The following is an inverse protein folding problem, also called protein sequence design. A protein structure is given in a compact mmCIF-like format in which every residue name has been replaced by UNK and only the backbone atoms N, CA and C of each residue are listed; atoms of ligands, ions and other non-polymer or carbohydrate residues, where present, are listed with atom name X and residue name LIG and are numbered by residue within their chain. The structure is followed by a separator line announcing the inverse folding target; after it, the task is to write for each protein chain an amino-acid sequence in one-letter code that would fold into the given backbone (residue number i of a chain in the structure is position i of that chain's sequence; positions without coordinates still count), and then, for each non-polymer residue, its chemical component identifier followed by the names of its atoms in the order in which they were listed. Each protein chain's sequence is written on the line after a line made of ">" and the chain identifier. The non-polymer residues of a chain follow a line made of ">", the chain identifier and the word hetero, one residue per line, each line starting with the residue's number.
data_IF_652908010156
#
_entry.id   IF_652908010156
#
_cell.length_a   1.000
_cell.length_b   1.000
_cell.length_c   1.000
_cell.angle_alpha   90.00
_cell.angle_beta   90.00
_cell.angle_gamma   90.00
#
_symmetry.space_group_name_H-M   'P 1'
#
loop_
_entity.id
_entity.type
_entity.pdbx_description
1 polymer ?
#
# COMPACT_ATOMS: atom_id res chain seq x y z
N UNK A 1 -26.47 -10.80 55.45
CA UNK A 1 -26.62 -10.59 53.94
C UNK A 1 -25.44 -10.40 53.67
N UNK A 2 -25.46 -11.37 52.44
CA UNK A 2 -23.87 -11.83 51.94
C UNK A 2 -24.11 -11.04 50.34
N UNK A 3 -23.13 -9.87 50.15
CA UNK A 3 -23.09 -9.13 48.60
C UNK A 3 -22.61 -10.01 47.81
N UNK A 4 -23.20 -10.40 47.02
CA UNK A 4 -22.29 -10.97 45.67
C UNK A 4 -22.21 -10.12 44.87
N UNK A 5 -20.83 -9.74 44.23
CA UNK A 5 -20.23 -9.12 43.37
C UNK A 5 -20.00 -9.78 42.24
N UNK A 6 -21.16 -9.29 41.19
CA UNK A 6 -21.09 -10.07 39.86
C UNK A 6 -19.89 -9.15 39.28
N UNK A 7 -18.75 -9.55 38.91
CA UNK A 7 -17.45 -8.96 37.93
C UNK A 7 -18.18 -9.70 36.78
N UNK A 8 -18.88 -8.34 36.27
CA UNK A 8 -19.22 -8.34 34.58
C UNK A 8 -18.01 -8.13 34.13
N UNK A 9 -16.61 -9.34 34.06
CA UNK A 9 -16.31 -9.18 32.62
C UNK A 9 -16.34 -8.74 31.40
N UNK A 10 -16.48 -7.77 30.80
CA UNK A 10 -17.51 -7.76 29.24
C UNK A 10 -15.97 -7.71 28.94
N UNK A 11 -15.68 -9.19 27.94
CA UNK A 11 -14.24 -8.82 26.87
C UNK A 11 -14.95 -8.08 26.11
N UNK A 12 -14.65 -6.82 25.89
CA UNK A 12 -14.61 -6.30 24.77
C UNK A 12 -13.71 -6.14 23.97
N UNK A 13 -14.12 -7.26 22.99
CA UNK A 13 -13.08 -7.76 21.69
C UNK A 13 -13.32 -6.26 21.14
N UNK A 14 -11.38 -5.71 21.21
CA UNK A 14 -11.41 -4.83 20.11
C UNK A 14 -11.63 -4.84 19.26
N UNK A 15 -13.24 -4.29 18.38
CA UNK A 15 -13.08 -4.24 17.19
C UNK A 15 -12.01 -3.72 16.32
N UNK A 16 -11.28 -4.38 15.97
CA UNK A 16 -10.50 -3.69 14.57
C UNK A 16 -11.10 -3.79 13.26
N UNK A 17 -11.45 -2.03 13.13
CA UNK A 17 -11.67 -1.50 11.59
C UNK A 17 -11.07 -2.16 11.05
N UNK A 18 -10.76 -2.88 9.93
CA UNK A 18 -10.04 -2.43 8.60
C UNK A 18 -10.25 -1.07 7.82
N UNK A 19 -9.27 -0.98 7.51
CA UNK A 19 -9.30 0.92 7.07
C UNK A 19 -8.17 0.55 5.66
N UNK A 20 -8.63 1.38 4.89
CA UNK A 20 -7.50 1.60 3.57
C UNK A 20 -6.59 2.44 3.54
N UNK A 21 -5.20 2.04 2.79
CA UNK A 21 -4.12 2.51 3.05
C UNK A 21 -3.56 3.06 1.73
N UNK A 22 -2.93 4.09 1.73
CA UNK A 22 -2.54 5.19 0.61
C UNK A 22 -1.36 5.41 0.70
N UNK A 23 -0.15 4.42 -0.04
CA UNK A 23 1.35 5.11 0.14
C UNK A 23 1.69 5.74 -1.01
N UNK A 24 1.87 7.04 -0.98
CA UNK A 24 2.93 8.08 -1.38
C UNK A 24 3.85 8.20 -1.43
N UNK A 25 4.67 8.63 -2.75
CA UNK A 25 6.30 8.67 -3.18
C UNK A 25 5.98 10.45 -2.69
N UNK A 26 7.06 11.00 -1.73
CA UNK A 26 7.41 12.00 -1.76
C UNK A 26 8.84 12.35 -1.93
N UNK A 27 8.90 13.77 -2.38
CA UNK A 27 10.07 14.21 -2.68
C UNK A 27 10.96 14.93 -1.32
N UNK A 28 10.43 15.47 -0.38
CA UNK A 28 10.90 16.12 0.82
C UNK A 28 9.77 15.49 1.94
N UNK A 29 10.34 14.49 2.97
CA UNK A 29 8.99 14.13 4.01
C UNK A 29 9.26 14.84 4.83
N UNK A 30 9.79 15.82 5.18
CA UNK A 30 9.49 16.83 6.36
C UNK A 30 8.43 18.05 5.87
N UNK A 31 8.64 17.94 4.29
CA UNK A 31 7.50 19.37 3.71
C UNK A 31 6.09 18.52 3.13
N UNK A 32 6.58 17.52 3.06
CA UNK A 32 5.36 16.08 3.36
C UNK A 32 4.27 16.25 4.70
N UNK A 33 5.41 15.75 5.62
CA UNK A 33 4.74 15.56 7.11
C UNK A 33 3.88 17.46 7.46
N UNK A 34 4.75 18.08 6.97
CA UNK A 34 3.70 19.52 7.35
C UNK A 34 2.74 20.17 6.62
N UNK A 35 3.06 19.71 5.44
CA UNK A 35 1.62 19.16 4.57
C UNK A 35 0.44 18.71 4.94
N UNK A 36 0.41 17.58 5.13
CA UNK A 36 -0.35 16.64 5.53
C UNK A 36 -0.85 16.71 6.98
N UNK A 37 -0.61 16.81 7.86
CA UNK A 37 -0.10 17.06 9.40
C UNK A 37 -1.53 18.53 9.41
N UNK A 38 -1.34 19.47 8.32
CA UNK A 38 -2.28 20.69 8.13
C UNK A 38 -3.40 19.95 7.81
N UNK A 39 -3.47 19.35 6.67
CA UNK A 39 -4.61 19.44 5.83
C UNK A 39 -5.57 17.72 6.39
N UNK A 40 -4.62 17.17 7.52
CA UNK A 40 -6.05 16.40 8.34
C UNK A 40 -5.94 16.45 9.95
N UNK A 41 -5.05 17.89 10.35
CA UNK A 41 -5.43 18.22 11.77
C UNK A 41 -4.67 16.65 12.26
N UNK A 42 -3.99 16.51 11.91
CA UNK A 42 -3.14 15.38 12.39
C UNK A 42 -2.00 15.28 12.65
N UNK A 43 -0.91 14.66 13.72
CA UNK A 43 0.16 14.08 13.91
C UNK A 43 0.33 12.91 13.25
N UNK A 44 1.96 12.95 12.72
CA UNK A 44 2.26 10.93 12.47
C UNK A 44 2.53 10.43 13.22
N UNK A 45 1.49 8.67 12.96
CA UNK A 45 1.28 7.96 13.94
C UNK A 45 3.04 7.41 14.52
N UNK A 46 3.64 7.68 13.09
CA UNK A 46 5.20 6.85 13.41
C UNK A 46 6.13 8.16 12.43
N UNK A 47 7.21 8.15 12.32
CA UNK A 47 8.20 8.95 11.88
C UNK A 47 9.88 7.53 12.12
N UNK A 48 10.14 7.81 10.67
CA UNK A 48 11.47 7.47 10.64
C UNK A 48 12.37 7.34 9.28
N UNK A 49 13.71 7.77 9.00
CA UNK A 49 14.47 8.23 7.91
C UNK A 49 13.60 7.63 6.68
N UNK A 50 13.10 8.78 5.66
CA UNK A 50 12.83 8.35 4.65
C UNK A 50 11.11 7.30 4.81
N UNK A 51 10.76 7.77 5.67
CA UNK A 51 9.42 7.28 6.41
C UNK A 51 8.20 8.18 7.01
N UNK A 52 6.89 8.13 6.90
CA UNK A 52 6.14 8.54 7.86
C UNK A 52 4.96 7.71 7.57
N UNK A 53 4.26 7.92 8.68
CA UNK A 53 3.04 7.31 8.66
C UNK A 53 1.50 8.13 9.50
N UNK A 54 0.43 8.34 8.81
CA UNK A 54 -0.72 8.93 9.78
C UNK A 54 -1.79 7.79 9.52
N UNK A 55 -2.41 7.53 11.21
CA UNK A 55 -3.49 7.15 11.36
C UNK A 55 -4.57 8.32 11.31
N UNK A 56 -5.13 8.61 10.18
CA UNK A 56 -5.90 9.37 10.25
C UNK A 56 -7.57 8.21 10.67
N UNK A 57 -8.64 9.05 11.77
CA UNK A 57 -9.73 8.27 12.29
C UNK A 57 -10.67 9.36 11.55
N UNK A 58 -11.12 9.59 11.02
CA UNK A 58 -12.10 10.54 10.14
C UNK A 58 -12.00 11.12 8.98
N UNK A 59 -12.05 10.78 7.55
CA UNK A 59 -12.37 9.29 7.44
C UNK A 59 -11.35 8.32 8.09
N UNK A 60 -11.49 6.91 8.33
CA UNK A 60 -10.76 6.26 8.68
C UNK A 60 -9.64 5.50 7.64
N UNK A 61 -8.84 6.05 7.14
CA UNK A 61 -7.70 5.76 6.40
C UNK A 61 -6.44 5.51 6.79
N UNK A 62 -5.68 4.87 6.44
CA UNK A 62 -3.85 5.46 6.92
C UNK A 62 -3.15 5.68 5.64
N UNK A 63 -2.50 7.04 5.51
CA UNK A 63 -1.30 7.65 4.94
C UNK A 63 -0.19 6.92 5.16
N UNK A 64 0.41 6.52 3.99
CA UNK A 64 2.17 6.68 4.50
C UNK A 64 2.96 7.52 3.40
N UNK A 65 3.65 7.71 3.56
CA UNK A 65 4.31 8.83 3.10
C UNK A 65 6.23 8.13 2.79
N UNK A 66 6.57 7.89 1.51
CA UNK A 66 8.13 7.28 1.62
C UNK A 66 8.85 8.20 0.49
N UNK A 67 9.89 8.47 0.56
CA UNK A 67 10.82 9.30 0.29
C UNK A 67 12.11 8.72 -0.57
N UNK A 68 12.00 8.96 -1.56
CA UNK A 68 12.66 8.05 -2.30
C UNK A 68 12.89 6.80 -3.04
N UNK A 69 11.30 6.39 -2.76
CA UNK A 69 11.14 4.98 -3.62
C UNK A 69 10.24 5.28 -4.59
N UNK A 70 9.81 6.18 -5.69
CA UNK A 70 9.64 6.47 -6.68
C UNK A 70 9.51 7.94 -7.19
N UNK A 71 8.97 8.07 -8.50
CA UNK A 71 8.30 9.43 -8.69
C UNK A 71 7.75 10.19 -7.83
N UNK A 72 8.17 11.59 -7.03
CA UNK A 72 7.40 12.23 -6.41
C UNK A 72 5.94 12.55 -6.56
N UNK A 73 4.83 12.09 -5.51
CA UNK A 73 3.22 12.65 -5.99
C UNK A 73 2.99 11.16 -6.59
N UNK A 74 3.25 10.57 -7.06
CA UNK A 74 3.05 9.12 -7.25
C UNK A 74 2.57 8.52 -6.68
N UNK A 75 1.53 7.36 -6.34
CA UNK A 75 1.26 6.48 -5.46
C UNK A 75 1.90 5.16 -5.67
N UNK A 76 2.54 5.13 -4.17
CA UNK A 76 3.54 3.56 -4.59
C UNK A 76 2.86 2.42 -4.78
N UNK A 77 1.49 2.35 -3.65
CA UNK A 77 0.71 1.39 -3.68
C UNK A 77 -0.65 1.83 -2.86
N UNK A 78 -1.31 0.88 -3.09
CA UNK A 78 -2.73 0.85 -2.30
C UNK A 78 -2.95 -0.29 -1.42
N UNK A 79 -3.96 -0.51 -0.17
CA UNK A 79 -3.28 -1.04 1.02
C UNK A 79 -5.43 -1.49 1.86
N UNK A 80 -5.70 -2.76 2.72
CA UNK A 80 -6.35 -2.82 3.32
C UNK A 80 -6.01 -3.03 4.50
N UNK A 81 -5.66 -2.42 5.60
CA UNK A 81 -5.20 -2.92 6.91
C UNK A 81 -6.13 -3.60 7.18
N UNK A 82 -5.81 -5.34 8.12
CA UNK A 82 -6.91 -5.95 8.89
C UNK A 82 -6.81 -6.59 9.92
N UNK A 83 -7.08 -7.08 10.67
CA UNK A 83 -7.11 -7.03 12.43
C UNK A 83 -6.15 -7.98 12.44
N UNK A 84 -6.27 -9.20 11.65
CA UNK A 84 -5.34 -10.33 11.93
C UNK A 84 -5.39 -11.29 10.70
N UNK A 85 -4.57 -12.09 11.30
CA UNK A 85 -3.54 -13.23 10.10
C UNK A 85 -4.50 -13.83 9.43
N UNK A 86 -5.56 -14.67 10.23
CA UNK A 86 -6.85 -15.01 9.50
C UNK A 86 -7.43 -14.09 8.28
N UNK A 87 -8.04 -12.78 8.66
CA UNK A 87 -8.28 -12.13 8.25
C UNK A 87 -7.47 -11.57 6.69
N UNK A 88 -6.01 -11.96 7.12
CA UNK A 88 -5.10 -11.73 5.52
C UNK A 88 -5.34 -13.22 4.67
N UNK A 89 -5.33 -14.17 5.40
CA UNK A 89 -5.19 -15.77 4.96
C UNK A 89 -6.70 -16.21 4.41
N UNK A 90 -7.45 -15.31 4.73
CA UNK A 90 -9.13 -15.62 4.01
C UNK A 90 -9.44 -14.70 3.14
N UNK A 91 -8.66 -13.47 2.88
CA UNK A 91 -8.59 -13.04 1.60
C UNK A 91 -7.87 -13.08 0.85
N UNK A 92 -6.53 -14.02 0.76
CA UNK A 92 -5.74 -14.77 0.27
C UNK A 92 -6.44 -16.05 -0.69
N UNK A 93 -7.24 -16.81 0.31
CA UNK A 93 -7.94 -17.68 -0.04
C UNK A 93 -9.11 -17.67 -1.52
N UNK A 94 -9.66 -16.13 -0.78
CA UNK A 94 -10.98 -15.64 -1.33
C UNK A 94 -10.35 -14.83 -3.13
N UNK A 95 -9.63 -14.22 -2.97
CA UNK A 95 -8.76 -13.84 -4.13
C UNK A 95 -8.38 -15.26 -5.18
N UNK A 96 -7.77 -16.08 -4.48
CA UNK A 96 -7.40 -17.23 -5.74
C UNK A 96 -8.59 -18.02 -6.11
N UNK A 97 -9.67 -17.80 -5.57
CA UNK A 97 -10.70 -18.46 -5.57
C UNK A 97 -11.64 -17.61 -6.77
N UNK A 98 -11.26 -16.64 -6.89
CA UNK A 98 -11.31 -15.76 -7.99
C UNK A 98 -10.78 -15.55 -9.34
N UNK A 99 -9.90 -16.25 -9.51
CA UNK A 99 -8.59 -16.23 -10.32
C UNK A 99 -7.69 -15.31 -10.21
N UNK A 100 -7.81 -14.44 -9.14
CA UNK A 100 -6.71 -13.57 -9.25
C UNK A 100 -5.27 -13.93 -8.70
N UNK A 101 -4.70 -13.75 -9.06
CA UNK A 101 -3.03 -14.19 -8.67
C UNK A 101 -2.77 -13.29 -7.82
N UNK A 102 -2.01 -14.00 -6.77
CA UNK A 102 -1.74 -13.64 -5.18
C UNK A 102 -0.09 -14.21 -4.80
N UNK A 103 0.39 -13.50 -3.82
CA UNK A 103 1.59 -13.49 -3.79
C UNK A 103 1.79 -13.07 -1.77
N UNK A 104 1.97 -14.18 -1.07
CA UNK A 104 1.78 -14.17 0.00
C UNK A 104 3.12 -14.14 0.99
N UNK A 105 3.03 -13.51 1.58
CA UNK A 105 4.02 -13.05 2.75
C UNK A 105 4.25 -12.93 4.23
N UNK A 106 4.36 -14.35 4.70
CA UNK A 106 3.91 -14.32 6.20
C UNK A 106 5.42 -13.48 7.19
N UNK A 107 5.18 -12.91 8.38
CA UNK A 107 5.70 -12.34 9.08
C UNK A 107 7.19 -11.94 8.69
N UNK A 108 6.89 -11.18 7.12
CA UNK A 108 8.29 -10.61 6.33
C UNK A 108 7.71 -9.10 7.38
N UNK A 109 9.91 -8.55 7.11
CA UNK A 109 9.73 -6.97 7.88
C UNK A 109 9.42 -5.97 6.70
N UNK A 110 8.96 -5.12 6.56
CA UNK A 110 8.68 -4.27 5.44
C UNK A 110 8.36 -3.04 6.21
N UNK A 111 8.39 -1.90 5.88
CA UNK A 111 8.50 -0.81 6.34
C UNK A 111 8.46 -0.42 7.92
N UNK A 112 9.57 -0.69 8.70
CA UNK A 112 10.05 -0.18 10.03
C UNK A 112 8.39 -1.33 10.87
N UNK A 113 7.74 -2.59 10.15
CA UNK A 113 7.08 -3.26 10.97
C UNK A 113 7.16 -4.83 10.15
N UNK A 114 6.98 -5.44 11.47
CA UNK A 114 6.84 -7.26 10.81
C UNK A 114 5.30 -7.44 10.76
N UNK A 115 5.06 -7.91 9.74
CA UNK A 115 4.01 -8.17 8.90
C UNK A 115 3.42 -9.77 7.90
N UNK A 116 1.82 -9.64 8.57
CA UNK A 116 1.53 -10.92 7.69
C UNK A 116 0.49 -10.18 6.77
N UNK A 117 1.09 -10.82 5.26
CA UNK A 117 0.21 -9.99 3.76
C UNK A 117 -0.20 -10.57 2.74
N UNK A 118 -0.86 -10.39 1.89
CA UNK A 118 -0.90 -10.56 0.66
C UNK A 118 -0.96 -9.95 -0.43
N UNK A 119 -0.12 -9.81 -1.25
CA UNK A 119 -0.25 -9.07 -2.48
C UNK A 119 -1.36 -9.23 -3.55
N UNK A 120 -1.64 -8.05 -4.38
CA UNK A 120 -2.78 -8.35 -5.45
C UNK A 120 -1.98 -7.33 -6.94
N UNK A 121 -2.09 -7.67 -8.07
CA UNK A 121 -1.90 -6.78 -9.14
C UNK A 121 -3.45 -6.40 -9.90
N UNK A 122 -3.67 -5.46 -9.51
CA UNK A 122 -4.54 -4.74 -10.04
C UNK A 122 -4.52 -4.80 -12.02
N UNK A 123 -5.25 -4.63 -12.56
CA UNK A 123 -4.82 -3.84 -13.81
C UNK A 123 -4.06 -2.48 -13.88
N UNK A 124 -3.02 -2.45 -14.81
CA UNK A 124 -2.32 -1.20 -14.78
C UNK A 124 -1.20 -1.17 -14.13
N UNK A 125 -0.79 -2.35 -13.63
CA UNK A 125 0.13 -2.03 -12.37
C UNK A 125 -0.33 -1.35 -11.03
N UNK A 126 -1.62 -1.16 -10.75
CA UNK A 126 -2.17 -1.31 -9.64
C UNK A 126 -2.12 -2.08 -8.18
N UNK A 127 -0.84 -1.64 -7.74
CA UNK A 127 -0.74 -2.75 -6.97
C UNK A 127 -1.27 -2.41 -4.83
N UNK A 128 -2.18 -3.63 -4.77
CA UNK A 128 -2.89 -3.66 -3.85
C UNK A 128 -2.26 -4.75 -2.40
N UNK A 129 -2.05 -4.62 -1.19
CA UNK A 129 -1.51 -5.57 0.04
C UNK A 129 -3.08 -5.62 0.57
N UNK A 130 -3.20 -7.08 0.84
CA UNK A 130 -4.04 -6.96 2.51
C UNK A 130 -3.29 -7.59 3.60
N UNK A 131 -3.37 -6.70 4.55
CA UNK A 131 -1.73 -6.98 5.68
C UNK A 131 -2.44 -6.71 6.76
N UNK A 132 -2.04 -7.18 7.93
CA UNK A 132 -2.00 -6.84 9.22
C UNK A 132 -0.67 -6.79 10.07
N UNK A 133 -0.62 -5.47 10.80
CA UNK A 133 0.86 -5.23 11.86
C UNK A 133 1.04 -6.75 13.00
N UNK A 134 2.12 -6.85 12.82
CA UNK A 134 2.26 -8.22 14.14
C UNK A 134 3.41 -7.53 15.31
N UNK A 135 3.96 -6.45 14.39
CA UNK A 135 5.10 -5.90 15.82
C UNK A 135 5.73 -5.19 14.91
N UNK A 136 6.18 -3.65 15.86
CA UNK A 136 7.54 -3.02 15.20
C UNK A 136 8.78 -3.47 14.93
N UNK A 137 9.04 -3.27 13.78
CA UNK A 137 10.53 -3.84 13.45
C UNK A 137 11.67 -2.19 13.37
N UNK A 138 12.76 -2.90 13.68
CA UNK A 138 14.24 -1.43 13.60
C UNK A 138 13.85 -1.77 12.22
N UNK A 139 14.30 -0.22 11.29
CA UNK A 139 14.25 -0.14 9.75
C UNK A 139 15.49 -0.76 9.85
N UNK A 140 15.82 -1.18 8.21
CA UNK A 140 16.74 -1.79 7.22
C UNK A 140 17.80 -1.94 7.76
N UNK A 141 18.63 -1.39 8.27
CA UNK A 141 20.18 -1.42 8.65
C UNK A 141 20.12 -2.23 9.03
N UNK A 142 19.94 -3.33 9.52
CA UNK A 142 20.31 -4.73 9.94
C UNK A 142 20.14 -6.04 9.33
N UNK A 143 19.18 -5.55 8.27
CA UNK A 143 18.79 -6.92 7.44
C UNK A 143 19.19 -6.77 5.71
N UNK A 144 20.81 -7.35 5.64
CA UNK A 144 21.29 -7.11 4.30
C UNK A 144 20.61 -8.37 3.43
N UNK A 145 19.63 -8.16 2.60
CA UNK A 145 18.59 -8.98 1.98
C UNK A 145 18.29 -7.89 0.95
N UNK A 146 17.88 -8.04 -0.20
CA UNK A 146 16.93 -7.30 -1.41
C UNK A 146 16.28 -7.07 -1.27
N UNK A 147 15.33 -6.68 0.07
CA UNK A 147 13.72 -6.25 0.63
C UNK A 147 13.73 -4.51 0.16
N UNK A 148 13.10 -5.16 -1.34
CA UNK A 148 12.15 -3.82 -2.20
C UNK A 148 11.04 -3.48 -1.93
N UNK A 149 10.39 -3.60 -0.26
CA UNK A 149 9.12 -3.90 0.11
C UNK A 149 8.31 -2.78 -0.27
N UNK A 150 8.92 -1.67 -0.79
CA UNK A 150 8.26 -0.31 -0.95
C UNK A 150 8.78 0.26 -2.19
N UNK A 151 9.96 -0.54 -2.90
CA UNK A 151 9.81 -0.29 -4.42
C UNK A 151 8.94 -0.84 -5.04
N UNK A 152 8.12 -0.43 -6.05
CA UNK A 152 7.67 -1.40 -6.96
C UNK A 152 8.16 -2.16 -7.57
N UNK A 153 8.27 -3.91 -7.61
CA UNK A 153 9.04 -4.42 -8.31
C UNK A 153 8.61 -4.63 -10.16
N UNK A 154 10.01 -3.97 -10.83
CA UNK A 154 9.53 -3.64 -12.34
C UNK A 154 10.05 -5.08 -12.92
N UNK A 155 9.38 -6.36 -12.83
CA UNK A 155 9.00 -7.18 -13.41
C UNK A 155 9.70 -6.69 -15.27
N UNK A 156 11.06 -7.14 -15.71
CA UNK A 156 11.31 -7.34 -16.91
C UNK A 156 10.08 -7.29 -17.17
N UNK A 157 10.08 -6.52 -18.54
CA UNK A 157 8.91 -6.47 -19.82
C UNK A 157 9.11 -7.32 -20.78
N UNK A 158 8.64 -8.89 -20.83
CA UNK A 158 9.01 -9.25 -22.15
C UNK A 158 8.35 -8.89 -23.08
N UNK A 159 9.41 -7.88 -23.72
CA UNK A 159 8.96 -7.31 -25.12
C UNK A 159 8.08 -8.26 -25.92
N UNK A 160 6.89 -7.72 -27.16
CA UNK A 160 6.60 -8.29 -27.87
C UNK A 160 7.54 -9.13 -28.30
N UNK A 161 7.91 -10.21 -29.28
CA UNK A 161 8.35 -10.73 -30.23
C UNK A 161 8.34 -10.29 -31.81
N UNK A 162 9.28 -9.38 -32.09
CA UNK A 162 9.47 -8.36 -33.50
C UNK A 162 8.76 -9.67 -34.43
N UNK A 163 7.85 -9.66 -34.76
CA UNK A 163 7.20 -9.81 -36.05
C UNK A 163 7.44 -9.20 -37.32
N UNK A 164 8.52 -9.55 -38.11
CA UNK A 164 9.40 -8.40 -39.41
C UNK A 164 7.75 -8.84 -40.60
N UNK A 165 7.30 -7.85 -40.58
CA UNK A 165 6.28 -7.56 -41.46
C UNK A 165 6.97 -6.33 -42.58
N UNK A 166 7.19 -6.73 -43.65
CA UNK A 166 7.55 -5.62 -45.20
C UNK A 166 6.26 -4.91 -45.10
N UNK A 167 6.46 -3.49 -45.12
CA UNK A 167 4.94 -2.75 -45.65
C UNK A 167 6.01 -1.57 -46.37
N UNK A 168 5.67 -1.67 -47.24
CA UNK A 168 6.01 -0.52 -48.57
C UNK A 168 5.17 0.68 -47.91
N UNK A 169 5.78 2.29 -48.43
CA UNK A 169 5.35 3.43 -47.69
C UNK A 169 4.18 4.11 -48.73
N UNK A 170 3.02 4.65 -48.42
CA UNK A 170 2.78 5.60 -48.85
C UNK A 170 1.81 6.89 -47.72
N UNK A 171 2.55 7.81 -48.35
CA UNK A 171 2.27 9.51 -47.65
C UNK A 171 0.71 9.38 -47.39
N UNK A 172 0.54 9.93 -46.47
CA UNK A 172 -0.34 11.32 -46.22
C UNK A 172 -0.96 11.09 -44.62
N UNK A 173 -0.88 12.71 -44.31
CA UNK A 173 -0.64 13.25 -42.98
C UNK A 173 -2.57 13.76 -43.22
N UNK A 174 -2.73 13.68 -41.95
CA UNK A 174 -3.88 14.75 -41.69
C UNK A 174 -3.49 15.52 -40.51
N UNK A 175 -4.16 17.02 -40.54
CA UNK A 175 -3.66 17.98 -39.15
C UNK A 175 -4.33 17.44 -37.65
N UNK A 176 -3.83 18.47 -36.75
CA UNK A 176 -4.66 17.93 -35.26
C UNK A 176 -5.75 18.51 -35.27
N UNK A 177 -6.33 17.95 -34.32
CA UNK A 177 -7.87 18.27 -33.75
C UNK A 177 -7.48 18.41 -32.25
N UNK A 178 -8.24 19.79 -32.11
CA UNK A 178 -8.01 20.28 -30.78
C UNK A 178 -8.75 19.56 -29.43
N UNK A 179 -8.62 19.70 -28.61
CA UNK A 179 -8.95 18.99 -27.20
C UNK A 179 -9.77 19.62 -26.60
N UNK A 180 -11.29 19.67 -26.21
CA UNK A 180 -11.98 19.89 -25.15
C UNK A 180 -11.39 20.31 -23.47
N UNK A 181 -11.50 21.18 -23.18
CA UNK A 181 -10.80 21.34 -22.11
C UNK A 181 -12.67 20.96 -21.12
N UNK A 182 -11.99 20.50 -19.95
CA UNK A 182 -13.07 20.03 -19.02
C UNK A 182 -12.36 20.99 -17.79
N UNK A 183 -13.61 21.40 -17.18
CA UNK A 183 -13.63 21.69 -15.72
C UNK A 183 -13.13 20.77 -14.67
#
# INVERSE_FOLDING_TARGET
>A
MKTILISTDINIKEVTVSRVQLALNVSDLNEAIAFYSKLFAAEPAKVRPGYANFAISEPPFKLVLIEGAGEPGSINHLGVEVGSTEEVSAAAVAFTAQGIATDVEEATTCCYAVQDKVWVDGPDRARWEFYTVLADAPGPEGLGGDDHCCTPALAPVAGPAAATATATATDSAPAPAEAPACC
#
